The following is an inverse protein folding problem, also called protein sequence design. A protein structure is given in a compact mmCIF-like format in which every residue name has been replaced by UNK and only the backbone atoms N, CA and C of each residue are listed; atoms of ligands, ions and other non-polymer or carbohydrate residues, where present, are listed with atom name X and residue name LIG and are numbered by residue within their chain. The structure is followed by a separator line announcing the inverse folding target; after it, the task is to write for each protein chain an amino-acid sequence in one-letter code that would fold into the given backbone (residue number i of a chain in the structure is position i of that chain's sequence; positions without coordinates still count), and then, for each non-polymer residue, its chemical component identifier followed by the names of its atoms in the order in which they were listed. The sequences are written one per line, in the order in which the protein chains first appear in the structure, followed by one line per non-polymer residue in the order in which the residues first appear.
data_IF_624935509301
#
_entry.id   IF_624935509301
#
_cell.length_a   1.000
_cell.length_b   1.000
_cell.length_c   1.000
_cell.angle_alpha   90.00
_cell.angle_beta   90.00
_cell.angle_gamma   90.00
#
_symmetry.space_group_name_H-M   'P 1'
#
loop_
_entity.id
_entity.type
_entity.pdbx_description
1 polymer ?
#
# COMPACT_ATOMS: atom_id res chain seq x y z
N UNK A 1 16.75 -4.43 14.75
CA UNK A 1 15.87 -3.62 15.45
C UNK A 1 14.91 -3.66 15.53
N UNK A 2 13.95 -3.58 16.52
CA UNK A 2 12.99 -3.90 16.80
C UNK A 2 11.94 -2.98 16.17
N UNK A 3 10.29 -3.35 15.22
CA UNK A 3 9.88 -2.94 14.59
C UNK A 3 8.63 -2.04 15.72
N UNK A 4 9.05 -0.55 15.39
CA UNK A 4 8.30 0.02 16.41
C UNK A 4 6.93 0.41 15.99
N UNK A 5 5.80 0.60 16.96
CA UNK A 5 4.21 1.46 16.81
C UNK A 5 4.12 2.53 17.29
N UNK A 6 4.40 3.57 16.42
CA UNK A 6 3.69 4.91 17.00
C UNK A 6 2.45 5.38 16.41
N UNK A 7 1.42 5.74 17.11
CA UNK A 7 -0.01 6.19 16.88
C UNK A 7 0.57 7.54 17.06
N UNK A 8 0.54 8.25 16.15
CA UNK A 8 0.49 10.08 16.05
C UNK A 8 0.85 10.26 14.96
N UNK A 9 0.00 11.79 14.83
CA UNK A 9 -0.56 12.64 13.27
C UNK A 9 -0.29 11.93 12.48
N UNK A 10 -1.98 11.95 11.55
CA UNK A 10 -2.16 12.08 10.39
C UNK A 10 -2.51 10.86 9.92
N UNK A 11 -3.91 10.47 9.18
CA UNK A 11 -4.71 9.35 9.58
C UNK A 11 -4.49 8.86 7.76
N UNK A 12 -3.43 9.38 7.23
CA UNK A 12 -2.93 8.82 5.99
C UNK A 12 -2.86 7.43 6.03
N UNK A 13 -2.07 6.62 6.89
CA UNK A 13 -1.42 5.52 7.08
C UNK A 13 -2.30 4.62 6.89
N UNK A 14 -3.98 4.82 8.20
CA UNK A 14 -4.93 4.55 8.38
C UNK A 14 -5.72 4.52 6.95
N UNK A 15 -6.00 5.51 6.32
CA UNK A 15 -6.43 5.43 5.24
C UNK A 15 -6.09 4.62 3.99
N UNK A 16 -4.94 4.16 3.66
CA UNK A 16 -4.43 3.49 3.15
C UNK A 16 -4.91 1.86 3.12
N UNK A 17 -4.12 1.65 4.58
CA UNK A 17 -4.81 0.26 5.18
C UNK A 17 -6.83 0.28 5.17
N UNK A 18 -7.40 1.07 5.42
CA UNK A 18 -8.65 1.01 5.02
C UNK A 18 -9.07 0.79 3.99
N UNK A 19 -8.29 1.19 2.74
CA UNK A 19 -8.85 1.16 1.04
C UNK A 19 -8.64 -0.21 0.51
N UNK A 20 -7.34 -0.84 1.10
CA UNK A 20 -6.66 -1.89 1.13
C UNK A 20 -7.72 -2.84 1.54
N UNK A 21 -8.21 -3.17 3.28
CA UNK A 21 -8.91 -3.82 3.36
C UNK A 21 -10.25 -3.73 3.19
N UNK A 22 -10.97 -2.60 2.79
CA UNK A 22 -12.18 -2.69 1.81
C UNK A 22 -12.04 -3.00 0.60
N UNK A 23 -10.99 -3.15 -0.31
CA UNK A 23 -10.60 -4.03 -1.54
C UNK A 23 -10.81 -5.53 -1.38
N UNK A 24 -9.69 -5.84 -0.46
CA UNK A 24 -10.06 -7.06 0.13
C UNK A 24 -11.49 -7.79 0.10
N UNK A 25 -12.45 -7.03 1.22
CA UNK A 25 -13.70 -7.30 1.10
C UNK A 25 -14.67 -7.17 0.23
N UNK A 26 -14.36 -6.66 -0.96
CA UNK A 26 -14.99 -6.84 -2.10
C UNK A 26 -14.94 -6.59 -3.21
N UNK A 27 -13.55 -7.34 -3.62
CA UNK A 27 -12.81 -7.98 -4.56
C UNK A 27 -12.63 -10.09 -4.54
N UNK A 28 -13.31 -10.75 -5.18
CA UNK A 28 -13.53 -11.99 -4.49
C UNK A 28 -12.27 -12.82 -4.53
N UNK A 29 -11.32 -12.22 -5.68
CA UNK A 29 -10.28 -13.17 -5.87
C UNK A 29 -8.86 -11.88 -5.86
N UNK A 30 -8.47 -11.17 -5.21
CA UNK A 30 -7.83 -9.73 -5.26
C UNK A 30 -6.20 -10.41 -5.86
N UNK A 31 -5.42 -10.17 -6.55
CA UNK A 31 -4.65 -10.52 -7.57
C UNK A 31 -3.00 -9.14 -7.55
N UNK A 32 -4.08 -8.22 -7.28
CA UNK A 32 -2.87 -6.94 -7.24
C UNK A 32 -3.11 -5.73 -6.94
N UNK A 33 -2.30 -4.81 -6.39
CA UNK A 33 -2.38 -3.29 -5.62
C UNK A 33 -1.91 -2.73 -6.78
N UNK A 34 -3.09 -1.97 -7.30
CA UNK A 34 -2.81 -0.71 -8.40
C UNK A 34 -3.07 0.79 -7.87
N UNK A 35 -1.48 1.46 -8.13
CA UNK A 35 -1.90 3.00 -7.27
C UNK A 35 -0.80 3.97 -7.84
N UNK A 36 -0.92 4.84 -7.71
CA UNK A 36 -0.23 6.12 -8.27
C UNK A 36 1.21 5.91 -8.00
N UNK A 37 1.97 6.64 -8.88
CA UNK A 37 3.45 6.41 -8.40
C UNK A 37 4.01 7.39 -7.47
N UNK A 38 3.56 8.52 -7.83
CA UNK A 38 3.41 9.51 -6.67
C UNK A 38 2.73 9.45 -4.99
N UNK A 39 1.61 8.35 -5.11
CA UNK A 39 1.37 7.72 -3.86
C UNK A 39 2.22 6.64 -3.26
N UNK A 40 2.33 6.28 -4.21
CA UNK A 40 3.38 5.03 -3.93
C UNK A 40 4.71 5.14 -3.21
N UNK A 41 5.09 6.47 -3.88
CA UNK A 41 6.30 6.66 -3.13
C UNK A 41 5.75 7.41 -1.48
N UNK A 42 5.28 8.15 -1.73
CA UNK A 42 4.73 8.77 -0.42
C UNK A 42 4.36 7.27 0.42
N UNK A 43 4.02 6.50 0.13
CA UNK A 43 3.47 5.19 0.87
C UNK A 43 4.73 4.44 1.32
N UNK A 44 5.81 4.58 0.36
CA UNK A 44 7.09 4.04 0.84
C UNK A 44 7.92 4.58 1.92
N UNK A 45 7.80 6.36 1.73
CA UNK A 45 8.37 6.80 3.23
C UNK A 45 7.49 6.44 4.24
N UNK A 46 6.24 6.98 4.28
CA UNK A 46 5.20 6.93 5.35
C UNK A 46 5.53 5.53 6.02
N UNK A 47 5.67 4.12 5.34
CA UNK A 47 5.16 2.93 6.10
C UNK A 47 7.10 2.45 6.17
N UNK A 48 8.51 3.19 5.91
CA UNK A 48 9.54 3.07 6.15
C UNK A 48 9.48 2.51 7.84
N UNK A 49 10.34 1.33 7.86
CA UNK A 49 10.26 0.72 9.18
C UNK A 49 8.82 0.36 9.60
N UNK A 50 8.15 0.43 9.38
CA UNK A 50 7.20 -0.52 9.88
C UNK A 50 6.72 -2.09 8.99
N UNK A 51 5.89 -2.49 9.89
CA UNK A 51 6.05 -4.01 9.53
C UNK A 51 5.12 -4.20 8.35
N UNK A 52 4.13 -3.16 8.13
CA UNK A 52 3.24 -3.27 7.35
C UNK A 52 3.47 -2.59 5.55
N UNK A 53 5.06 -2.11 5.74
CA UNK A 53 5.62 -1.49 4.47
C UNK A 53 5.80 -2.17 3.22
N UNK A 54 5.11 -2.09 2.31
CA UNK A 54 6.20 -2.39 0.98
C UNK A 54 7.19 -3.05 0.82
N UNK A 55 7.24 -4.12 0.38
CA UNK A 55 8.73 -5.39 0.51
C UNK A 55 8.44 -5.80 -0.42
N UNK A 56 9.81 -5.87 -1.14
CA UNK A 56 10.25 -6.64 -2.41
C UNK A 56 10.52 -8.11 -2.07
N UNK A 57 10.12 -9.14 -3.10
CA UNK A 57 10.09 -10.29 -2.42
C UNK A 57 10.29 -10.99 -4.61
N UNK A 58 11.61 -11.18 -4.46
CA UNK A 58 12.24 -11.21 -5.99
C UNK A 58 12.31 -9.54 -6.41
N UNK A 59 11.97 -9.69 -7.57
CA UNK A 59 11.88 -8.89 -8.37
C UNK A 59 10.79 -8.00 -8.23
N UNK A 60 9.75 -8.19 -8.02
CA UNK A 60 8.23 -7.90 -7.69
C UNK A 60 8.21 -7.05 -6.34
N UNK A 61 7.99 -5.65 -6.12
CA UNK A 61 7.28 -4.83 -4.54
C UNK A 61 6.07 -5.83 -4.07
N UNK A 62 6.16 -5.99 -2.94
CA UNK A 62 4.39 -6.58 -2.63
C UNK A 62 4.22 -5.76 -1.40
N UNK A 63 2.87 -5.52 -1.53
CA UNK A 63 2.20 -5.01 -0.58
C UNK A 63 0.86 -5.33 0.14
N UNK A 64 0.81 -5.71 1.52
CA UNK A 64 -0.43 -6.35 1.76
C UNK A 64 -0.56 -7.70 1.15
N UNK A 65 0.93 -8.37 0.17
CA UNK A 65 0.99 -9.95 0.15
C UNK A 65 0.34 -9.96 -1.26
N UNK A 66 0.06 -8.79 -2.13
CA UNK A 66 -0.22 -9.03 -3.69
C UNK A 66 0.79 -7.86 -4.10
N UNK A 67 1.44 -8.47 -5.36
CA UNK A 67 1.80 -7.18 -6.10
C UNK A 67 1.46 -5.82 -6.16
N UNK A 68 2.43 -5.37 -6.74
CA UNK A 68 2.02 -3.57 -6.77
C UNK A 68 2.47 -3.40 -7.99
N UNK A 69 1.70 -2.46 -8.70
CA UNK A 69 1.26 -2.29 -10.26
C UNK A 69 0.93 -0.51 -9.81
N UNK A 70 2.58 0.41 -10.40
CA UNK A 70 2.28 1.39 -10.57
C UNK A 70 1.56 1.97 -11.36
N UNK A 71 0.53 2.86 -12.01
CA UNK A 71 -0.06 2.83 -12.65
C UNK A 71 -0.12 4.76 -12.83
N UNK A 72 0.59 5.21 -13.72
CA UNK A 72 0.48 6.58 -14.25
C UNK A 72 -0.65 7.73 -14.65
N UNK A 73 -1.47 6.75 -15.24
CA UNK A 73 -2.44 7.31 -16.16
C UNK A 73 -3.66 7.44 -14.92
N UNK A 74 -3.48 6.92 -13.79
CA UNK A 74 -4.38 7.47 -12.53
C UNK A 74 -4.42 8.50 -11.94
N UNK A 75 -5.83 8.81 -11.32
CA UNK A 75 -5.48 10.28 -10.31
C UNK A 75 -4.64 10.00 -8.99
N UNK A 76 -3.62 10.75 -8.85
CA UNK A 76 -2.36 11.09 -7.67
C UNK A 76 -2.92 10.45 -6.56
N UNK A 77 -3.95 10.11 -6.12
CA UNK A 77 -4.64 9.81 -4.64
C UNK A 77 -5.58 8.04 -5.15
N UNK A 78 -5.03 7.83 -6.83
CA UNK A 78 -5.45 6.21 -6.57
C UNK A 78 -4.99 5.17 -5.96
N UNK A 79 -5.16 4.35 -4.91
CA UNK A 79 -4.92 3.13 -5.07
C UNK A 79 -6.34 2.48 -4.89
N UNK A 80 -6.19 0.99 -5.51
CA UNK A 80 -7.02 -0.17 -5.73
C UNK A 80 -6.86 -1.11 -5.23
N UNK A 81 -7.74 -2.20 -4.46
CA UNK A 81 -7.63 -3.79 -4.92
C UNK A 81 -7.77 -4.52 -6.09
N UNK A 82 -7.17 -4.90 -7.12
CA UNK A 82 -7.81 -5.73 -8.24
C UNK A 82 -8.50 -7.18 -7.91
#
# INVERSE_FOLDING_TARGET
MAKTYEVGDGYFREKVIAAIFFGYRTVKNPVSVTVHPELMARIRQDFRNKVVAPKYVGDKEMFFGLPVIEDPTKERDHIAVN
#
